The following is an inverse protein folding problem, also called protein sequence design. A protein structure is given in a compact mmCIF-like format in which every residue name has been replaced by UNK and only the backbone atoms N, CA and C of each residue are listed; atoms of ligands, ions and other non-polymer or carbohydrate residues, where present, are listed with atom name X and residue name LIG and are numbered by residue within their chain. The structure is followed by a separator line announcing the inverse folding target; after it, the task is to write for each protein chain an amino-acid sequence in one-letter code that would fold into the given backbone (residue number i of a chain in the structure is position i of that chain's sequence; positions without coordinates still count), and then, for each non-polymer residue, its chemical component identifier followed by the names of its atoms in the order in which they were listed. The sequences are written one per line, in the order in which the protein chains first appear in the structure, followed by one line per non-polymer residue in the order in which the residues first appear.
data_IF_217995637783
#
_entry.id   IF_217995637783
#
_cell.length_a   1.000
_cell.length_b   1.000
_cell.length_c   1.000
_cell.angle_alpha   90.00
_cell.angle_beta   90.00
_cell.angle_gamma   90.00
#
_symmetry.space_group_name_H-M   'P 1'
#
loop_
_entity.id
_entity.type
_entity.pdbx_description
1 polymer ?
#
# COMPACT_ATOMS: atom_id res chain seq x y z
N UNK A 1 0.09 14.17 6.55
CA UNK A 1 0.20 14.65 5.36
C UNK A 1 -1.62 14.75 4.70
N UNK A 2 -1.93 15.30 3.49
CA UNK A 2 -2.87 15.48 2.95
C UNK A 2 -3.33 13.80 2.34
N UNK A 3 -2.22 13.16 1.43
CA UNK A 3 -2.37 11.96 1.18
C UNK A 3 -2.63 10.72 2.26
N UNK A 4 -2.97 11.38 3.89
CA UNK A 4 -2.58 10.13 4.43
C UNK A 4 -4.24 10.17 5.12
N UNK A 5 -5.08 11.24 4.50
CA UNK A 5 -6.61 10.95 4.64
C UNK A 5 -7.58 10.33 3.18
N UNK A 6 -8.47 10.45 3.73
CA UNK A 6 -9.55 9.98 2.24
C UNK A 6 -10.93 9.98 2.76
N UNK A 7 -12.21 10.55 2.21
CA UNK A 7 -13.38 10.43 2.72
C UNK A 7 -13.87 9.33 2.73
N UNK A 8 -13.86 8.57 1.70
CA UNK A 8 -14.06 6.94 1.60
C UNK A 8 -12.96 6.21 1.79
N UNK A 9 -12.67 5.04 2.99
CA UNK A 9 -12.41 4.24 3.28
C UNK A 9 -12.45 2.99 2.37
N UNK A 10 -10.75 2.43 1.99
CA UNK A 10 -10.84 0.98 1.36
C UNK A 10 -10.17 0.65 2.26
N UNK A 11 -10.29 -1.29 2.12
CA UNK A 11 -9.20 -2.26 2.88
C UNK A 11 -7.49 -2.28 2.79
N UNK A 12 -7.51 -2.03 1.56
CA UNK A 12 -5.60 -1.41 0.74
C UNK A 12 -5.20 0.04 1.56
N UNK A 13 -6.32 1.01 2.28
CA UNK A 13 -5.70 2.39 2.73
C UNK A 13 -5.57 2.12 4.43
N UNK A 14 -4.55 2.62 4.91
CA UNK A 14 -4.05 2.78 5.80
C UNK A 14 -3.57 4.20 6.59
N UNK A 15 -4.68 4.97 5.98
CA UNK A 15 -4.27 6.06 6.81
C UNK A 15 -5.44 6.45 7.10
N UNK A 16 -6.24 7.97 7.74
CA UNK A 16 -6.93 8.07 8.29
C UNK A 16 -7.72 8.23 7.33
N UNK A 17 -9.40 8.08 7.85
CA UNK A 17 -11.01 7.92 7.32
C UNK A 17 -12.37 8.52 8.04
N UNK A 18 -13.14 9.05 8.04
CA UNK A 18 -14.15 9.16 8.82
C UNK A 18 -14.60 7.59 10.06
N UNK A 19 -14.97 8.08 11.06
CA UNK A 19 -14.92 6.90 11.66
C UNK A 19 -13.21 5.87 12.04
N UNK A 20 -12.62 5.73 11.38
CA UNK A 20 -11.28 5.02 11.64
C UNK A 20 -10.24 6.00 12.17
N UNK A 21 -9.40 4.70 13.32
CA UNK A 21 -8.56 5.38 14.04
C UNK A 21 -7.32 5.30 13.33
N UNK A 22 -5.70 5.49 13.39
CA UNK A 22 -5.20 5.96 12.93
C UNK A 22 -3.90 5.98 13.93
N UNK A 23 -3.00 5.40 14.14
CA UNK A 23 -2.05 6.08 15.18
C UNK A 23 -1.06 7.13 15.09
N UNK A 24 -0.84 7.71 16.10
CA UNK A 24 0.05 8.79 15.74
C UNK A 24 1.69 8.60 15.99
N UNK A 25 2.68 9.02 15.70
CA UNK A 25 3.62 8.50 15.71
C UNK A 25 4.35 9.51 16.81
N UNK A 26 5.20 8.81 17.90
CA UNK A 26 5.45 9.19 18.93
C UNK A 26 5.04 9.64 20.15
N UNK A 27 3.72 9.81 19.62
CA UNK A 27 2.88 10.30 21.00
C UNK A 27 2.21 9.34 21.63
N UNK A 28 1.68 8.17 21.23
CA UNK A 28 1.13 6.78 21.77
C UNK A 28 -0.19 6.95 22.01
N UNK A 29 -0.95 7.79 21.22
CA UNK A 29 -2.53 7.75 21.00
C UNK A 29 -2.89 7.07 19.40
N UNK A 30 -4.07 6.93 19.29
CA UNK A 30 -4.85 6.86 18.00
C UNK A 30 -5.89 8.20 18.08
N UNK A 31 -5.16 8.94 17.09
CA UNK A 31 -6.62 9.95 16.01
C UNK A 31 -7.94 9.02 15.19
N UNK A 32 -8.87 10.22 15.36
CA UNK A 32 -10.19 9.52 15.12
C UNK A 32 -10.66 10.72 14.89
N UNK A 33 -10.75 10.61 13.29
CA UNK A 33 -11.61 12.10 12.61
C UNK A 33 -13.02 12.08 13.64
N UNK A 34 -13.41 13.07 13.68
CA UNK A 34 -14.72 13.13 14.20
C UNK A 34 -15.66 13.87 13.19
N UNK A 35 -14.99 14.73 12.54
CA UNK A 35 -15.63 15.62 11.59
C UNK A 35 -15.01 16.01 10.85
N UNK A 36 -15.35 16.19 9.29
CA UNK A 36 -14.52 17.25 8.53
C UNK A 36 -15.25 18.42 7.85
N UNK A 37 -14.34 19.30 7.53
CA UNK A 37 -14.55 20.48 7.02
C UNK A 37 -14.48 20.99 5.43
N UNK A 38 -15.48 20.67 4.94
CA UNK A 38 -15.40 21.13 3.33
C UNK A 38 -15.26 22.23 3.20
N UNK A 39 -14.78 22.99 2.16
CA UNK A 39 -15.12 24.32 1.10
C UNK A 39 -15.36 23.63 -0.10
N UNK A 40 -16.15 23.88 -1.04
CA UNK A 40 -16.07 23.66 -2.59
C UNK A 40 -15.54 22.26 -2.93
N UNK A 41 -16.33 21.43 -1.94
CA UNK A 41 -15.50 20.19 -2.22
C UNK A 41 -14.29 19.55 -1.88
N UNK A 42 -13.31 20.40 -1.28
CA UNK A 42 -11.75 20.38 -0.83
C UNK A 42 -12.05 20.60 0.65
N UNK A 43 -11.52 19.30 0.92
CA UNK A 43 -11.11 19.00 2.71
C UNK A 43 -10.17 20.00 3.01
N UNK A 44 -10.96 20.98 3.82
CA UNK A 44 -10.10 21.97 4.31
C UNK A 44 -9.33 22.03 5.88
N UNK A 45 -10.51 21.12 7.19
CA UNK A 45 -10.07 20.78 8.03
C UNK A 45 -10.02 19.72 8.58
N UNK A 46 -9.51 18.87 9.57
CA UNK A 46 -10.06 18.16 10.10
C UNK A 46 -10.28 18.12 12.29
N UNK A 47 -11.55 18.01 12.11
CA UNK A 47 -11.55 17.73 13.67
C UNK A 47 -11.82 16.32 14.10
N UNK A 48 -11.03 16.00 15.11
CA UNK A 48 -10.40 14.80 15.22
C UNK A 48 -10.13 15.09 16.75
N UNK A 49 -10.39 13.84 17.84
CA UNK A 49 -9.38 13.80 19.02
C UNK A 49 -8.43 12.66 18.96
N UNK A 50 -8.14 12.46 20.00
CA UNK A 50 -7.10 11.56 20.17
C UNK A 50 -7.25 10.66 21.70
N UNK A 51 -7.51 9.67 21.19
CA UNK A 51 -7.66 8.47 22.06
C UNK A 51 -6.86 7.89 22.62
N UNK A 52 -6.26 8.26 23.49
CA UNK A 52 -4.80 7.54 24.80
C UNK A 52 -5.88 6.63 25.43
N UNK A 53 -6.54 5.72 25.85
CA UNK A 53 -7.27 4.93 26.57
C UNK A 53 -6.92 3.66 26.41
N UNK A 54 -6.61 2.53 27.25
CA UNK A 54 -6.04 1.65 27.51
C UNK A 54 -6.42 0.37 26.25
N UNK A 55 -7.89 1.03 26.53
CA UNK A 55 -8.84 -0.12 25.93
C UNK A 55 -8.78 0.52 24.22
N UNK A 56 -8.37 0.89 23.47
CA UNK A 56 -7.97 1.69 22.42
C UNK A 56 -7.34 0.39 21.54
N UNK A 57 -8.21 0.34 19.90
CA UNK A 57 -7.63 -0.69 19.58
C UNK A 57 -5.98 -0.57 18.76
N UNK A 58 -5.06 -1.54 18.46
CA UNK A 58 -4.14 -1.77 18.04
C UNK A 58 -4.37 -1.17 16.76
N UNK A 59 -3.42 0.20 16.10
CA UNK A 59 -3.94 0.87 15.09
C UNK A 59 -2.92 -0.25 13.79
N UNK A 60 -3.65 0.14 12.71
CA UNK A 60 -2.83 -0.81 11.66
C UNK A 60 -1.50 -0.16 11.01
N UNK A 61 -1.22 1.10 11.36
CA UNK A 61 -0.25 2.33 10.59
C UNK A 61 -0.62 3.57 11.58
N UNK A 62 0.82 4.18 11.55
CA UNK A 62 1.56 5.14 12.27
C UNK A 62 1.66 6.07 11.12
N UNK A 63 1.11 7.36 11.56
CA UNK A 63 1.17 8.87 10.84
C UNK A 63 2.42 9.54 11.28
N UNK A 64 2.93 10.31 10.40
CA UNK A 64 3.50 11.11 10.91
C UNK A 64 3.23 12.71 10.62
N UNK A 65 3.26 13.54 11.35
CA UNK A 65 2.65 14.79 12.42
C UNK A 65 3.67 15.61 12.39
N UNK A 66 3.31 17.05 12.28
CA UNK A 66 4.39 18.59 13.18
C UNK A 66 2.89 18.92 13.75
N UNK A 67 3.16 19.83 14.63
CA UNK A 67 2.88 20.86 15.26
C UNK A 67 2.53 21.89 14.57
N UNK A 68 0.95 22.49 14.87
CA UNK A 68 1.00 23.88 13.73
C UNK A 68 1.59 24.72 13.97
N UNK A 69 2.40 25.11 14.87
CA UNK A 69 3.66 26.27 14.61
C UNK A 69 5.09 25.38 13.93
N UNK A 70 4.92 24.59 13.84
CA UNK A 70 6.00 23.98 12.40
C UNK A 70 6.78 25.38 11.85
N UNK A 71 7.59 24.43 11.03
CA UNK A 71 8.24 25.76 10.77
C UNK A 71 8.00 25.68 8.98
N UNK A 72 7.47 26.92 8.16
CA UNK A 72 7.63 26.89 6.68
C UNK A 72 8.55 26.89 5.77
N UNK A 73 8.44 25.80 5.13
CA UNK A 73 9.73 25.66 4.15
C UNK A 73 9.41 25.78 2.69
N UNK A 74 10.51 25.87 1.64
CA UNK A 74 10.16 25.44 0.79
C UNK A 74 10.70 23.75 0.15
N UNK A 75 10.00 22.76 -0.47
CA UNK A 75 10.66 21.64 -0.49
C UNK A 75 10.57 21.10 -1.95
N UNK A 76 11.75 21.03 -2.67
CA UNK A 76 11.66 20.46 -4.14
C UNK A 76 11.85 19.52 -4.11
N UNK A 77 11.05 18.70 -4.76
CA UNK A 77 11.07 16.96 -5.11
C UNK A 77 11.77 17.14 -6.47
N UNK A 78 12.75 16.23 -6.78
CA UNK A 78 13.08 15.74 -7.99
C UNK A 78 13.10 14.88 -8.41
N UNK A 79 12.88 14.20 -9.42
CA UNK A 79 12.49 12.99 -10.22
C UNK A 79 13.34 12.80 -11.39
N UNK A 80 12.99 11.54 -12.19
CA UNK A 80 13.79 11.59 -13.57
C UNK A 80 13.69 12.79 -14.55
N UNK A 81 14.60 13.27 -14.64
CA UNK A 81 14.81 14.67 -15.89
C UNK A 81 14.41 14.46 -17.12
N UNK A 82 14.47 12.92 -17.73
CA UNK A 82 13.51 12.12 -18.85
C UNK A 82 12.26 11.46 -18.54
N UNK A 83 11.48 10.99 -19.21
CA UNK A 83 10.45 10.31 -19.09
C UNK A 83 10.85 8.68 -20.05
N UNK A 84 12.10 8.80 -20.48
CA UNK A 84 12.67 7.70 -21.12
C UNK A 84 13.67 6.87 -20.40
N UNK A 85 13.92 5.41 -20.40
CA UNK A 85 15.28 4.87 -20.54
C UNK A 85 16.57 5.55 -20.97
N UNK A 86 16.55 5.66 -22.66
CA UNK A 86 17.57 5.82 -23.44
C UNK A 86 16.93 6.97 -24.58
N UNK A 87 17.32 8.72 -24.00
CA UNK A 87 17.10 9.89 -24.52
C UNK A 87 17.52 10.04 -25.99
N UNK A 88 16.89 9.93 -26.59
CA UNK A 88 16.83 10.24 -28.67
C UNK A 88 17.75 11.38 -28.90
N UNK A 89 18.55 11.13 -29.91
CA UNK A 89 19.71 12.06 -30.55
C UNK A 89 18.56 13.14 -30.61
N UNK A 90 17.39 12.89 -31.66
CA UNK A 90 16.64 14.37 -32.46
C UNK A 90 14.90 14.68 -31.59
N UNK A 91 14.72 15.49 -30.91
CA UNK A 91 13.66 15.64 -30.51
C UNK A 91 13.57 15.07 -29.05
N UNK A 92 14.71 15.22 -28.40
CA UNK A 92 14.92 15.11 -26.60
C UNK A 92 14.28 15.95 -25.37
N UNK A 93 13.94 17.32 -26.44
CA UNK A 93 13.43 18.30 -25.64
C UNK A 93 11.92 17.79 -25.04
N UNK A 94 10.83 16.94 -26.09
CA UNK A 94 9.73 16.29 -26.12
C UNK A 94 9.77 14.90 -25.06
N UNK A 95 11.11 14.56 -24.26
CA UNK A 95 11.20 13.66 -23.79
C UNK A 95 11.32 13.71 -22.25
N UNK A 96 11.59 15.29 -22.25
CA UNK A 96 11.82 16.16 -20.45
C UNK A 96 10.46 15.77 -20.18
N UNK A 97 10.42 15.43 -19.05
CA UNK A 97 9.67 15.31 -17.64
C UNK A 97 8.95 16.48 -16.89
N UNK A 98 8.02 16.93 -17.35
CA UNK A 98 7.56 17.72 -16.47
C UNK A 98 7.01 17.83 -15.22
N UNK A 99 7.26 16.84 -14.70
CA UNK A 99 7.22 16.30 -13.03
C UNK A 99 8.80 16.40 -12.48
N UNK A 100 9.59 16.60 -13.23
CA UNK A 100 10.89 16.27 -12.67
C UNK A 100 11.68 17.23 -11.84
N UNK A 101 10.48 18.37 -11.97
CA UNK A 101 10.79 19.04 -10.59
C UNK A 101 10.02 19.12 -9.76
N UNK A 102 9.25 19.23 -8.81
CA UNK A 102 7.97 19.64 -7.92
C UNK A 102 7.74 20.45 -6.88
N UNK A 103 7.88 21.46 -7.13
CA UNK A 103 8.25 22.73 -5.66
C UNK A 103 6.76 22.60 -4.83
N UNK A 104 6.70 22.35 -3.39
CA UNK A 104 5.77 22.95 -2.42
C UNK A 104 6.27 23.89 -1.63
N UNK A 105 5.49 25.18 -1.79
CA UNK A 105 6.30 26.00 -1.42
C UNK A 105 5.54 26.89 -0.15
N UNK A 106 4.74 25.60 0.88
CA UNK A 106 4.15 25.77 2.00
C UNK A 106 4.52 24.43 2.46
N UNK A 107 5.45 24.07 2.72
CA UNK A 107 5.52 22.76 3.24
C UNK A 107 6.07 22.94 4.91
N UNK A 108 5.53 22.55 5.78
CA UNK A 108 5.77 22.38 7.00
C UNK A 108 6.59 21.42 8.09
N UNK A 109 7.78 21.76 8.25
CA UNK A 109 8.90 20.93 9.23
C UNK A 109 8.45 21.07 10.55
N UNK A 110 9.07 20.16 11.24
CA UNK A 110 9.05 19.94 13.11
C UNK A 110 10.20 21.29 13.27
N UNK A 111 9.37 22.01 14.34
CA UNK A 111 10.31 23.03 15.34
C UNK A 111 11.81 22.60 15.62
N UNK A 112 11.84 21.49 15.67
CA UNK A 112 13.43 20.86 16.33
C UNK A 112 14.30 21.35 14.52
N UNK A 113 13.80 21.26 13.63
CA UNK A 113 14.63 21.86 12.05
C UNK A 113 15.61 22.81 12.86
N UNK A 114 14.83 24.10 13.25
CA UNK A 114 15.62 25.01 13.77
C UNK A 114 17.05 25.16 14.30
N UNK A 115 17.24 23.33 14.92
CA UNK A 115 18.49 23.42 15.98
C UNK A 115 19.49 23.18 14.25
N UNK A 116 19.37 22.77 13.77
CA UNK A 116 20.00 22.00 12.53
C UNK A 116 20.56 22.95 11.11
N UNK A 117 19.09 24.10 10.55
CA UNK A 117 18.42 24.69 9.73
C UNK A 117 19.38 26.04 9.88
N UNK A 118 20.16 26.69 9.34
CA UNK A 118 20.99 28.26 9.12
C UNK A 118 21.96 28.07 7.80
N UNK A 119 21.15 29.71 7.21
CA UNK A 119 21.75 29.92 6.02
C UNK A 119 23.12 29.98 6.40
N UNK A 120 23.45 30.16 7.05
CA UNK A 120 24.92 30.62 7.60
C UNK A 120 26.07 29.93 7.62
N UNK A 121 25.73 28.40 7.60
CA UNK A 121 26.32 27.19 7.51
C UNK A 121 26.32 26.25 6.23
N UNK A 122 25.23 27.00 5.43
CA UNK A 122 24.99 26.40 3.98
C UNK A 122 25.76 26.66 2.60
N UNK A 123 26.55 25.87 2.18
CA UNK A 123 28.02 25.75 1.08
C UNK A 123 26.97 25.55 -0.10
N UNK A 124 27.42 25.83 -1.42
CA UNK A 124 27.50 25.89 -2.42
C UNK A 124 28.30 24.17 -2.79
N UNK A 125 29.46 24.25 -2.39
CA UNK A 125 30.75 23.40 -2.31
C UNK A 125 30.69 22.50 -1.53
N UNK A 126 30.39 22.40 0.02
CA UNK A 126 30.23 21.32 0.89
C UNK A 126 28.97 21.06 1.13
N UNK A 127 29.13 19.49 1.46
CA UNK A 127 28.17 18.78 2.07
C UNK A 127 27.04 19.65 2.63
N UNK A 128 25.82 19.93 2.79
CA UNK A 128 25.20 20.62 3.94
C UNK A 128 24.41 19.40 4.41
N UNK A 129 23.44 20.39 6.03
CA UNK A 129 22.98 19.24 6.89
C UNK A 129 21.86 17.97 5.95
N UNK A 130 21.70 17.12 6.42
CA UNK A 130 20.84 16.31 5.82
C UNK A 130 20.24 15.52 6.46
N UNK A 131 19.06 14.72 6.18
CA UNK A 131 18.07 14.14 7.12
C UNK A 131 16.87 13.58 6.85
N UNK A 132 16.29 12.51 7.50
CA UNK A 132 15.13 11.47 6.88
C UNK A 132 13.83 12.09 7.39
N UNK A 133 12.60 12.46 6.52
CA UNK A 133 11.81 12.70 6.64
C UNK A 133 11.18 11.60 6.64
N UNK A 134 10.43 11.41 7.93
CA UNK A 134 9.67 10.15 7.78
C UNK A 134 8.33 9.54 7.15
N UNK A 135 8.66 8.73 6.12
CA UNK A 135 7.44 8.33 5.39
C UNK A 135 7.57 9.25 4.31
N UNK A 136 8.56 10.22 4.17
CA UNK A 136 8.55 10.87 3.21
C UNK A 136 9.96 10.46 2.33
N UNK A 137 11.32 10.53 2.71
CA UNK A 137 12.37 10.77 2.28
C UNK A 137 13.53 11.38 2.66
N UNK A 138 14.71 11.28 2.21
CA UNK A 138 15.94 11.82 2.51
C UNK A 138 15.90 13.58 2.14
N UNK A 139 16.14 14.15 2.95
CA UNK A 139 16.35 15.25 2.28
C UNK A 139 17.46 16.16 2.73
N UNK A 140 17.93 16.98 2.11
CA UNK A 140 19.50 18.64 2.51
C UNK A 140 18.81 20.00 2.18
N UNK A 141 19.54 20.72 3.05
CA UNK A 141 19.19 21.98 3.02
C UNK A 141 20.36 22.64 1.61
N UNK A 142 19.40 23.25 1.20
CA UNK A 142 19.74 23.79 0.38
C UNK A 142 20.40 25.33 0.42
N UNK A 143 21.29 25.10 -0.60
CA UNK A 143 22.47 26.46 -0.32
C UNK A 143 21.93 27.70 -0.52
N UNK A 144 20.72 27.76 -1.12
CA UNK A 144 19.78 28.94 -1.30
C UNK A 144 18.71 28.92 0.13
N UNK A 145 18.97 28.58 1.27
CA UNK A 145 18.54 28.63 2.40
C UNK A 145 19.00 30.00 3.00
N UNK A 146 18.32 31.22 3.47
CA UNK A 146 18.25 32.27 4.34
C UNK A 146 18.30 32.16 5.77
N UNK A 147 17.55 31.34 6.05
CA UNK A 147 16.72 31.37 7.30
C UNK A 147 17.73 31.15 8.14
N UNK A 148 18.00 32.30 9.16
CA UNK A 148 18.40 32.42 10.80
C UNK A 148 17.77 32.01 11.63
N UNK A 149 18.76 31.54 13.08
CA UNK A 149 17.51 31.04 14.23
C UNK A 149 17.90 32.35 14.75
N UNK A 150 17.53 33.33 15.03
CA UNK A 150 18.12 34.42 15.90
C UNK A 150 16.73 34.27 16.69
N UNK A 151 16.82 35.84 17.79
CA UNK A 151 15.80 35.72 18.26
C UNK A 151 14.68 36.43 17.55
N UNK A 152 14.45 36.42 16.09
CA UNK A 152 13.54 37.06 15.24
C UNK A 152 13.70 35.91 14.15
N UNK A 153 13.30 34.82 13.92
CA UNK A 153 13.85 34.19 13.14
C UNK A 153 13.17 34.71 11.54
N UNK A 154 14.25 34.67 10.50
CA UNK A 154 13.92 35.56 9.12
C UNK A 154 14.47 34.90 8.09
N UNK A 155 13.67 35.23 6.65
CA UNK A 155 14.62 34.28 5.70
C UNK A 155 14.05 32.80 5.65
N UNK A 156 14.40 32.28 4.31
CA UNK A 156 13.65 31.00 4.22
C UNK A 156 14.16 29.75 4.05
N UNK A 157 13.76 28.48 4.78
CA UNK A 157 14.33 27.45 4.23
C UNK A 157 13.68 26.86 2.89
N UNK A 158 15.06 26.28 2.30
CA UNK A 158 15.00 25.22 1.08
C UNK A 158 15.25 24.01 1.31
N UNK A 159 14.91 22.89 0.95
CA UNK A 159 14.78 21.54 1.13
C UNK A 159 14.89 20.67 -0.11
N UNK A 160 15.70 20.43 -0.03
CA UNK A 160 15.50 19.74 -1.33
C UNK A 160 15.79 17.95 -1.02
N UNK A 161 14.44 17.37 -2.12
CA UNK A 161 14.67 15.56 -1.81
C UNK A 161 16.16 14.96 -2.36
N UNK A 162 16.72 14.14 -1.39
CA UNK A 162 18.13 13.24 -2.21
C UNK A 162 17.34 12.27 -3.12
N UNK A 163 16.33 11.20 -1.99
CA UNK A 163 15.65 10.26 -2.61
C UNK A 163 14.69 9.92 -1.87
N UNK A 164 13.65 9.27 -2.40
CA UNK A 164 12.55 8.53 -1.56
C UNK A 164 12.76 7.90 -0.83
N UNK A 165 11.97 6.92 0.40
CA UNK A 165 12.57 5.91 1.16
C UNK A 165 12.30 4.85 0.71
N UNK A 166 11.63 4.19 -0.74
CA UNK A 166 11.59 3.41 -1.66
C UNK A 166 12.12 3.77 -2.73
N UNK A 167 12.66 2.79 -3.75
CA UNK A 167 12.40 3.43 -5.28
C UNK A 167 11.15 3.54 -5.94
N UNK A 168 10.78 4.59 -6.14
CA UNK A 168 9.67 5.57 -7.19
C UNK A 168 10.29 4.46 -8.39
N UNK A 169 9.73 3.02 -8.33
CA UNK A 169 10.05 2.51 -9.86
C UNK A 169 9.04 3.83 -10.79
N UNK A 170 9.47 4.34 -11.17
CA UNK A 170 8.90 5.62 -12.46
C UNK A 170 7.43 4.57 -13.06
N UNK A 171 6.62 4.20 -12.47
CA UNK A 171 5.86 3.67 -13.13
C UNK A 171 5.26 4.29 -14.59
N UNK A 172 6.29 3.57 -15.29
CA UNK A 172 5.66 4.36 -16.81
C UNK A 172 4.40 4.00 -17.15
N UNK A 173 3.46 5.39 -17.20
CA UNK A 173 1.80 5.14 -17.52
C UNK A 173 1.58 3.73 -18.10
N UNK A 174 1.21 2.83 -17.14
CA UNK A 174 1.16 1.96 -17.86
C UNK A 174 0.30 1.81 -18.96
N UNK A 175 0.32 1.25 -20.15
CA UNK A 175 -0.35 1.13 -21.54
C UNK A 175 -2.23 0.63 -20.86
N UNK A 176 -2.94 0.99 -21.44
CA UNK A 176 -4.23 0.69 -21.10
C UNK A 176 -4.37 -0.71 -21.72
N UNK A 177 -3.79 -1.17 -21.94
CA UNK A 177 -3.23 -2.80 -22.36
C UNK A 177 -2.64 -3.45 -21.02
N UNK A 178 -1.76 -3.11 -20.52
CA UNK A 178 -0.85 -3.35 -19.71
C UNK A 178 -1.72 -3.14 -18.17
N UNK A 179 -2.39 -2.13 -18.33
CA UNK A 179 -3.55 -2.15 -16.93
C UNK A 179 -4.35 -3.09 -17.17
N UNK A 180 -4.87 -3.44 -18.25
CA UNK A 180 -5.88 -4.25 -18.47
C UNK A 180 -5.64 -5.83 -17.91
N UNK A 181 -4.37 -6.31 -18.46
CA UNK A 181 -3.49 -7.35 -17.90
C UNK A 181 -3.24 -7.51 -16.87
N UNK A 182 -3.05 -6.14 -15.65
CA UNK A 182 -3.02 -6.71 -14.43
C UNK A 182 -4.16 -6.71 -13.56
N UNK A 183 -5.73 -6.27 -14.25
CA UNK A 183 -6.49 -6.46 -13.31
C UNK A 183 -7.09 -7.73 -13.91
N UNK A 184 -7.16 -8.50 -15.24
CA UNK A 184 -7.51 -9.54 -15.67
C UNK A 184 -6.51 -10.81 -14.58
N UNK A 185 -4.78 -10.66 -14.42
CA UNK A 185 -4.45 -11.27 -13.50
C UNK A 185 -4.99 -11.29 -12.18
N UNK A 186 -4.89 -9.98 -11.51
CA UNK A 186 -5.84 -9.81 -10.05
C UNK A 186 -6.86 -10.43 -10.09
N UNK A 187 -8.24 -10.43 -10.94
CA UNK A 187 -9.12 -11.28 -11.24
C UNK A 187 -9.12 -12.91 -11.47
N UNK A 188 -8.02 -13.11 -12.16
CA UNK A 188 -7.60 -14.79 -12.08
C UNK A 188 -6.89 -14.84 -10.67
N UNK A 189 -6.19 -14.52 -10.56
CA UNK A 189 -5.80 -15.08 -8.66
C UNK A 189 -6.98 -14.67 -7.53
N UNK A 190 -8.06 -13.70 -7.56
CA UNK A 190 -9.14 -14.11 -6.75
C UNK A 190 -9.91 -14.69 -6.98
N UNK A 191 -10.17 -15.08 -8.26
CA UNK A 191 -10.86 -16.60 -8.80
C UNK A 191 -10.70 -17.91 -8.53
N UNK A 192 -9.06 -18.06 -8.53
CA UNK A 192 -8.14 -18.83 -7.84
C UNK A 192 -8.23 -19.13 -6.52
N UNK A 193 -8.13 -18.17 -5.64
CA UNK A 193 -8.00 -18.08 -4.19
C UNK A 193 -9.30 -18.91 -3.67
N UNK A 194 -10.98 -18.23 -4.52
CA UNK A 194 -11.92 -18.34 -4.10
C UNK A 194 -12.44 -19.98 -4.40
N UNK A 195 -12.04 -19.93 -5.47
CA UNK A 195 -11.74 -21.72 -6.25
C UNK A 195 -11.36 -22.61 -4.97
N UNK A 196 -9.88 -21.91 -4.69
CA UNK A 196 -9.35 -22.90 -3.18
C UNK A 196 -10.48 -22.78 -2.15
N UNK A 197 -10.54 -21.92 -1.69
CA UNK A 197 -11.44 -21.54 -0.73
C UNK A 197 -12.78 -22.67 -0.61
N UNK A 198 -13.12 -22.54 -1.90
CA UNK A 198 -14.85 -23.70 -1.86
C UNK A 198 -14.61 -24.82 -1.74
N UNK A 199 -13.13 -24.87 -2.72
CA UNK A 199 -12.68 -26.77 -2.58
C UNK A 199 -12.26 -27.15 -1.23
N UNK A 200 -11.52 -26.34 -0.11
CA UNK A 200 -11.03 -26.24 1.05
C UNK A 200 -12.57 -26.58 2.06
N UNK A 201 -13.65 -25.90 1.59
CA UNK A 201 -14.49 -25.99 2.46
C UNK A 201 -15.57 -27.36 2.09
N UNK A 202 -15.13 -28.15 1.12
CA UNK A 202 -16.29 -29.24 0.61
C UNK A 202 -15.94 -30.74 1.68
N UNK A 203 -16.98 -31.02 2.46
CA UNK A 203 -16.70 -32.28 2.72
C UNK A 203 -15.93 -33.49 2.22
N UNK A 204 -14.49 -34.25 2.83
CA UNK A 204 -13.72 -34.88 1.92
C UNK A 204 -15.35 -36.10 1.26
N UNK A 205 -16.16 -36.80 2.06
CA UNK A 205 -17.47 -37.23 1.44
C UNK A 205 -18.04 -36.82 0.23
N UNK A 206 -18.23 -35.58 0.52
CA UNK A 206 -18.93 -35.29 -0.91
C UNK A 206 -17.87 -34.35 -1.66
N UNK A 207 -16.39 -34.84 -1.69
CA UNK A 207 -15.48 -33.84 -2.77
C UNK A 207 -16.02 -34.19 -4.55
N UNK A 208 -16.21 -35.84 -4.28
CA UNK A 208 -16.02 -36.09 -5.54
C UNK A 208 -17.67 -35.95 -6.05
N UNK A 209 -18.50 -34.93 -5.51
CA UNK A 209 -20.05 -34.83 -5.75
C UNK A 209 -20.13 -33.07 -5.84
N UNK A 210 -19.69 -32.86 -5.18
CA UNK A 210 -19.23 -31.59 -5.37
C UNK A 210 -18.53 -30.42 -5.61
N UNK A 211 -17.30 -31.03 -6.24
CA UNK A 211 -16.09 -29.90 -6.83
C UNK A 211 -16.53 -30.29 -8.45
N UNK A 212 -16.22 -29.02 -8.81
CA UNK A 212 -16.44 -28.54 -10.07
C UNK A 212 -15.91 -29.43 -11.13
N UNK A 213 -15.21 -29.78 -11.18
CA UNK A 213 -14.06 -31.28 -12.05
C UNK A 213 -14.82 -32.74 -11.94
N UNK A 214 -15.79 -32.53 -10.79
CA UNK A 214 -15.99 -34.04 -10.73
C UNK A 214 -17.44 -34.16 -10.72
N UNK A 215 -18.11 -33.00 -10.25
CA UNK A 215 -19.67 -32.97 -10.34
C UNK A 215 -20.30 -33.41 -11.98
N UNK A 216 -21.16 -34.25 -11.31
CA UNK A 216 -21.87 -35.40 -12.90
C UNK A 216 -20.98 -36.31 -13.60
N UNK A 217 -19.65 -36.89 -12.73
CA UNK A 217 -19.04 -37.74 -13.92
C UNK A 217 -19.35 -39.53 -13.22
N UNK A 218 -19.67 -39.01 -12.09
CA UNK A 218 -20.17 -40.49 -11.53
C UNK A 218 -21.64 -40.94 -10.57
N UNK A 219 -21.79 -42.05 -10.90
CA UNK A 219 -23.75 -42.48 -10.39
C UNK A 219 -23.70 -42.98 -9.09
N UNK A 220 -22.60 -43.37 -8.87
CA UNK A 220 -22.36 -44.51 -7.27
C UNK A 220 -21.12 -43.89 -6.54
N UNK A 221 -21.27 -44.24 -5.14
CA UNK A 221 -20.15 -43.88 -4.45
C UNK A 221 -20.53 -44.90 -3.27
N UNK A 222 -19.08 -45.40 -2.85
CA UNK A 222 -19.05 -45.98 -1.51
C UNK A 222 -19.25 -45.06 -0.29
N UNK A 223 -19.47 -46.14 0.81
CA UNK A 223 -19.70 -45.40 2.29
C UNK A 223 -18.65 -43.70 2.85
N UNK A 224 -16.78 -44.31 1.65
CA UNK A 224 -16.13 -43.24 2.25
C UNK A 224 -16.09 -41.70 1.10
N UNK A 225 -17.28 -42.13 0.25
CA UNK A 225 -17.60 -40.76 -0.87
C UNK A 225 -16.52 -41.26 -1.94
N UNK A 226 -16.45 -42.22 -2.21
CA UNK A 226 -15.30 -42.61 -3.41
C UNK A 226 -16.40 -43.52 -4.33
N UNK A 227 -15.91 -42.79 -5.64
CA UNK A 227 -17.02 -43.06 -6.97
C UNK A 227 -16.70 -44.54 -7.30
N UNK A 228 -17.83 -45.65 -7.14
CA UNK A 228 -17.69 -47.10 -7.97
C UNK A 228 -18.30 -46.77 -9.53
N UNK A 229 -18.99 -46.13 -9.65
CA UNK A 229 -19.85 -45.95 -11.46
C UNK A 229 -19.35 -44.80 -12.14
N UNK A 230 -19.32 -44.75 -13.29
CA UNK A 230 -19.18 -43.70 -14.16
C UNK A 230 -20.70 -43.49 -14.43
N UNK A 231 -20.99 -41.87 -14.84
CA UNK A 231 -22.20 -41.29 -15.18
C UNK A 231 -23.45 -42.31 -16.39
N UNK A 232 -22.47 -43.30 -16.94
CA UNK A 232 -23.05 -43.94 -17.72
C UNK A 232 -23.83 -45.27 -16.87
N UNK A 233 -23.41 -45.29 -15.89
CA UNK A 233 -23.62 -47.00 -15.35
C UNK A 233 -22.25 -47.50 -14.94
N UNK A 234 -21.29 -47.55 -15.91
CA UNK A 234 -20.44 -48.74 -15.83
C UNK A 234 -19.35 -48.66 -14.37
N UNK A 235 -19.45 -49.80 -14.40
CA UNK A 235 -18.35 -50.21 -13.16
C UNK A 235 -17.17 -49.80 -13.33
N UNK A 236 -16.37 -48.69 -12.10
CA UNK A 236 -15.21 -48.16 -12.42
C UNK A 236 -13.50 -49.74 -12.05
N UNK A 237 -12.89 -49.66 -12.59
CA UNK A 237 -11.74 -50.58 -12.65
C UNK A 237 -10.87 -50.26 -11.12
N UNK A 238 -10.59 -51.23 -10.26
CA UNK A 238 -9.66 -51.31 -9.20
C UNK A 238 -8.70 -50.08 -9.28
N UNK A 239 -8.38 -50.06 -10.70
CA UNK A 239 -7.03 -49.29 -10.93
C UNK A 239 -7.40 -47.65 -10.67
N UNK A 240 -9.02 -47.73 -11.44
CA UNK A 240 -9.30 -46.40 -11.49
C UNK A 240 -10.04 -45.96 -9.95
N UNK A 241 -10.33 -46.68 -9.02
CA UNK A 241 -10.72 -46.49 -8.08
C UNK A 241 -9.28 -45.85 -6.95
N UNK A 242 -8.47 -46.63 -7.10
CA UNK A 242 -7.58 -46.21 -6.67
C UNK A 242 -6.28 -45.30 -7.00
N UNK A 243 -6.57 -44.60 -7.83
CA UNK A 243 -6.54 -43.00 -7.97
C UNK A 243 -7.46 -42.13 -7.38
N UNK A 244 -8.53 -42.51 -7.36
CA UNK A 244 -9.79 -41.92 -6.67
C UNK A 244 -9.56 -41.27 -5.33
N UNK A 245 -8.82 -42.55 -4.15
CA UNK A 245 -9.11 -42.61 -2.97
C UNK A 245 -7.15 -42.10 -2.87
N UNK A 246 -6.73 -41.85 -3.95
CA UNK A 246 -5.00 -40.86 -3.52
C UNK A 246 -6.04 -39.23 -4.09
N UNK A 247 -6.93 -39.37 -4.77
CA UNK A 247 -7.22 -37.76 -4.66
C UNK A 247 -7.82 -37.42 -3.40
N UNK A 248 -8.59 -38.51 -3.26
CA UNK A 248 -9.42 -37.82 -2.04
C UNK A 248 -8.62 -37.45 -0.29
N UNK A 249 -7.52 -38.66 -0.55
CA UNK A 249 -6.14 -38.85 0.39
C UNK A 249 -5.68 -37.18 0.71
N UNK A 250 -5.67 -36.59 -0.68
CA UNK A 250 -4.44 -35.36 -1.12
C UNK A 250 -5.24 -34.12 -0.82
N UNK A 251 -6.57 -34.59 -0.91
CA UNK A 251 -7.97 -33.21 -0.65
C UNK A 251 -8.14 -33.33 1.33
N UNK A 252 -8.10 -34.33 1.73
CA UNK A 252 -7.76 -34.70 3.04
C UNK A 252 -6.80 -33.75 3.42
N UNK A 253 -5.40 -34.38 3.19
CA UNK A 253 -4.20 -33.59 3.60
C UNK A 253 -4.23 -32.16 3.47
N UNK A 254 -4.90 -31.57 2.11
CA UNK A 254 -5.00 -30.09 2.10
C UNK A 254 -5.35 -29.61 2.86
N UNK A 255 -7.24 -29.91 3.13
CA UNK A 255 -7.87 -29.25 3.96
C UNK A 255 -7.37 -29.15 5.32
N UNK A 256 -6.70 -30.01 5.92
CA UNK A 256 -6.31 -30.78 6.66
C UNK A 256 -5.15 -29.26 7.40
N UNK A 257 -4.49 -29.42 6.24
CA UNK A 257 -3.44 -27.96 6.48
C UNK A 257 -3.67 -26.42 6.07
N UNK A 258 -5.23 -26.68 5.49
CA UNK A 258 -5.75 -25.44 5.47
C UNK A 258 -6.46 -24.63 6.32
N UNK A 259 -7.54 -25.71 7.15
CA UNK A 259 -7.75 -25.65 8.59
C UNK A 259 -6.89 -25.40 10.26
N UNK A 260 -5.59 -25.90 9.37
CA UNK A 260 -4.35 -25.35 11.09
C UNK A 260 -3.66 -23.50 10.76
N UNK A 261 -4.20 -23.42 9.23
CA UNK A 261 -3.43 -22.02 9.15
C UNK A 261 -4.59 -21.11 9.03
N UNK A 262 -6.14 -21.44 9.78
CA UNK A 262 -7.12 -20.42 9.43
C UNK A 262 -7.24 -20.28 11.54
N UNK A 263 -6.29 -21.22 11.83
CA UNK A 263 -6.70 -21.36 13.72
C UNK A 263 -5.52 -20.19 14.17
#
# INVERSE_FOLDING_TARGET
DSSDFRLVDDDNFFGLAPNKAVGIKYHGGNLVCDKVIENNGKVQKLECHLDVSESRPKPKSYLSWVPSNGLTCEVRVYNPLFTVASVSGDGWEEELNPESEIVYKKAIIDPSGSDIIDGTTVSKWKSNPSFQFERMGYFVVDYETTYHKDSNPTGQIVLNRIVSLKEEITKQKLSQAEIEKLDDRRNQQKAQAEAKERRMQIDPVNYFKEWDEFKGKYSKYDDKGIPTHLADGTELAKSAMKKLVKEQQKHVKQQAAWNKSKK
#
